data_IF_838860879231
#
_entry.id   IF_838860879231
#
_cell.length_a   1.000
_cell.length_b   1.000
_cell.length_c   1.000
_cell.angle_alpha   90.00
_cell.angle_beta   90.00
_cell.angle_gamma   90.00
#
_symmetry.space_group_name_H-M   'P 1'
#
loop_
_entity.id
_entity.type
_entity.pdbx_description
1 polymer ?
#
# COMPACT_ATOMS: atom_id res chain seq x y z
N UNK A 1 -14.58 -53.75 -61.57
CA UNK A 1 -15.27 -52.67 -60.66
C UNK A 1 -15.34 -53.24 -59.24
N UNK A 2 -14.81 -53.84 -58.84
CA UNK A 2 -14.62 -53.88 -57.03
C UNK A 2 -13.77 -53.88 -56.23
N UNK A 3 -12.42 -52.91 -56.79
CA UNK A 3 -11.12 -52.94 -55.76
C UNK A 3 -10.96 -51.49 -55.73
N UNK A 4 -12.15 -50.60 -56.64
CA UNK A 4 -11.43 -49.34 -56.49
C UNK A 4 -12.24 -48.81 -55.13
N UNK A 5 -13.54 -49.58 -54.93
CA UNK A 5 -14.49 -48.55 -54.18
C UNK A 5 -14.14 -49.31 -52.68
N UNK A 6 -13.12 -50.60 -52.55
CA UNK A 6 -12.30 -50.89 -51.31
C UNK A 6 -11.82 -50.02 -50.76
N UNK A 7 -10.87 -49.11 -51.33
CA UNK A 7 -9.83 -48.70 -50.84
C UNK A 7 -10.39 -46.89 -50.94
N UNK A 8 -11.42 -46.55 -51.00
CA UNK A 8 -12.13 -45.28 -50.76
C UNK A 8 -12.71 -45.79 -49.16
N UNK A 9 -12.84 -46.82 -49.17
CA UNK A 9 -13.58 -47.11 -47.47
C UNK A 9 -12.65 -47.76 -46.48
N UNK A 10 -11.38 -47.58 -47.00
CA UNK A 10 -10.44 -48.13 -45.89
C UNK A 10 -9.88 -46.43 -45.94
N UNK A 11 -9.86 -45.68 -46.66
CA UNK A 11 -9.54 -44.54 -46.23
C UNK A 11 -10.14 -43.80 -45.45
N UNK A 12 -11.04 -43.83 -45.91
CA UNK A 12 -12.24 -42.80 -44.93
C UNK A 12 -12.25 -43.38 -43.64
N UNK A 13 -11.93 -44.87 -43.27
CA UNK A 13 -11.51 -45.66 -41.80
C UNK A 13 -10.36 -45.11 -41.34
N UNK A 14 -9.45 -44.85 -41.99
CA UNK A 14 -8.28 -44.10 -41.69
C UNK A 14 -8.43 -42.82 -40.89
N UNK A 15 -9.14 -42.35 -42.12
CA UNK A 15 -9.16 -40.60 -41.73
C UNK A 15 -10.15 -40.32 -40.27
N UNK A 16 -11.51 -41.20 -40.46
CA UNK A 16 -12.45 -41.08 -38.96
C UNK A 16 -11.55 -41.57 -37.61
N UNK A 17 -10.62 -42.82 -37.63
CA UNK A 17 -9.94 -42.90 -36.39
C UNK A 17 -8.97 -42.16 -36.27
N UNK A 18 -8.07 -41.72 -37.08
CA UNK A 18 -7.38 -40.39 -37.31
C UNK A 18 -7.76 -39.53 -36.23
N UNK A 19 -8.89 -38.76 -36.98
CA UNK A 19 -10.08 -37.40 -36.41
C UNK A 19 -10.32 -38.21 -35.07
N UNK A 20 -10.63 -38.86 -34.89
CA UNK A 20 -11.02 -39.46 -33.37
C UNK A 20 -9.78 -39.80 -32.79
N UNK A 21 -8.72 -39.99 -32.99
CA UNK A 21 -7.73 -39.90 -32.00
C UNK A 21 -7.65 -38.50 -31.92
N UNK A 22 -7.15 -37.58 -32.62
CA UNK A 22 -6.53 -36.46 -32.55
C UNK A 22 -8.01 -35.63 -31.90
N UNK A 23 -9.04 -36.01 -31.74
CA UNK A 23 -9.68 -35.09 -30.88
C UNK A 23 -9.78 -36.17 -29.27
N UNK A 24 -9.99 -37.43 -29.38
CA UNK A 24 -9.42 -37.73 -27.90
C UNK A 24 -7.75 -37.47 -27.40
N UNK A 25 -6.81 -37.49 -27.86
CA UNK A 25 -5.76 -36.61 -27.82
C UNK A 25 -6.26 -35.10 -27.29
N UNK A 26 -6.93 -34.19 -28.01
CA UNK A 26 -7.13 -32.85 -27.53
C UNK A 26 -8.27 -32.32 -26.45
N UNK A 27 -8.92 -33.66 -26.39
CA UNK A 27 -9.83 -33.54 -24.81
C UNK A 27 -9.45 -34.34 -23.79
N UNK A 28 -8.74 -35.46 -24.05
CA UNK A 28 -7.53 -36.22 -22.56
C UNK A 28 -6.41 -35.51 -22.63
N UNK A 29 -5.70 -35.10 -23.26
CA UNK A 29 -4.31 -34.40 -23.29
C UNK A 29 -4.10 -32.91 -23.28
N UNK A 30 -5.64 -32.67 -24.12
CA UNK A 30 -5.13 -31.12 -24.72
C UNK A 30 -5.80 -30.02 -24.16
N UNK A 31 -5.42 -29.95 -22.46
CA UNK A 31 -5.14 -28.74 -22.29
C UNK A 31 -5.08 -28.08 -20.62
N UNK A 32 -4.92 -29.40 -19.95
CA UNK A 32 -4.38 -29.72 -18.97
C UNK A 32 -2.73 -29.67 -18.83
N UNK A 33 -2.30 -30.76 -19.56
CA UNK A 33 -0.93 -31.32 -19.51
C UNK A 33 -0.26 -30.30 -20.15
N UNK A 34 -0.45 -30.03 -21.20
CA UNK A 34 0.68 -28.94 -21.49
C UNK A 34 0.48 -27.47 -21.01
N UNK A 35 -0.51 -27.21 -20.18
CA UNK A 35 -0.44 -26.03 -18.99
C UNK A 35 0.56 -26.39 -17.75
N UNK A 36 0.40 -27.74 -17.18
CA UNK A 36 1.20 -28.68 -15.83
C UNK A 36 2.73 -28.32 -16.56
N UNK A 37 2.93 -28.72 -17.47
CA UNK A 37 4.50 -29.00 -17.77
C UNK A 37 5.38 -27.49 -18.60
N UNK A 38 4.63 -26.25 -18.81
CA UNK A 38 4.94 -25.04 -18.97
C UNK A 38 5.27 -24.25 -17.71
N UNK A 39 4.69 -24.86 -15.75
CA UNK A 39 4.64 -24.32 -14.73
C UNK A 39 5.81 -25.03 -13.73
N UNK A 40 6.52 -25.64 -14.03
CA UNK A 40 7.71 -26.91 -14.01
C UNK A 40 9.56 -26.07 -13.87
N UNK A 41 9.18 -25.16 -15.14
CA UNK A 41 10.52 -24.75 -15.55
C UNK A 41 10.74 -22.99 -15.37
N UNK A 42 9.49 -22.44 -14.46
CA UNK A 42 9.39 -21.43 -14.01
C UNK A 42 9.13 -20.42 -12.72
N UNK A 43 9.57 -20.38 -11.68
CA UNK A 43 9.07 -19.99 -10.53
C UNK A 43 8.29 -18.89 -10.79
N UNK A 44 8.02 -18.15 -11.73
CA UNK A 44 6.95 -16.82 -11.69
C UNK A 44 6.05 -17.03 -11.24
N UNK A 45 5.04 -17.21 -10.19
CA UNK A 45 3.58 -17.27 -10.11
C UNK A 45 3.32 -15.81 -10.97
N UNK A 46 2.48 -15.86 -11.93
CA UNK A 46 2.27 -14.53 -12.92
C UNK A 46 1.12 -13.85 -11.75
N UNK A 47 1.32 -13.10 -11.75
CA UNK A 47 0.71 -12.11 -10.56
C UNK A 47 -0.73 -11.78 -11.74
N UNK A 48 -1.37 -11.95 -10.98
CA UNK A 48 -3.27 -11.35 -11.60
C UNK A 48 -3.62 -10.46 -11.71
N UNK A 49 -4.85 -9.93 -11.27
CA UNK A 49 -5.24 -8.47 -11.19
C UNK A 49 -4.01 -7.88 -10.02
N UNK A 50 -3.43 -7.89 -8.92
CA UNK A 50 -2.46 -6.85 -8.24
C UNK A 50 -1.71 -7.05 -9.33
N UNK A 51 -0.98 -7.61 -10.63
CA UNK A 51 0.22 -6.99 -12.01
C UNK A 51 0.17 -5.16 -11.94
N UNK A 52 -0.50 -4.89 -12.87
CA UNK A 52 -1.45 -3.42 -13.31
C UNK A 52 -0.35 -2.63 -12.03
N UNK A 53 -1.66 -2.82 -10.83
CA UNK A 53 -1.15 -1.81 -9.70
C UNK A 53 0.41 -1.81 -9.15
N UNK A 54 0.78 -2.96 -8.96
CA UNK A 54 2.22 -3.64 -8.91
C UNK A 54 3.11 -2.71 -9.81
N UNK A 55 2.82 -2.81 -10.92
CA UNK A 55 3.80 -2.14 -12.15
C UNK A 55 3.83 -0.65 -12.35
N UNK A 56 2.73 0.10 -12.04
CA UNK A 56 2.14 1.31 -12.20
C UNK A 56 2.85 1.55 -10.68
N UNK A 57 3.03 1.43 -9.40
CA UNK A 57 3.71 1.32 -8.45
C UNK A 57 5.46 1.65 -8.36
N UNK A 58 5.68 0.92 -9.18
CA UNK A 58 7.24 0.29 -9.31
C UNK A 58 7.82 1.19 -10.81
N UNK A 59 6.67 1.62 -11.72
CA UNK A 59 7.15 2.44 -12.42
C UNK A 59 7.33 3.87 -12.14
N UNK A 60 6.27 3.78 -11.42
CA UNK A 60 6.77 6.07 -10.93
C UNK A 60 7.94 5.78 -9.60
N UNK A 61 8.26 4.88 -8.77
CA UNK A 61 9.13 4.62 -8.01
C UNK A 61 10.40 4.74 -8.42
N UNK A 62 10.16 4.72 -9.85
CA UNK A 62 11.70 4.11 -10.80
C UNK A 62 12.05 5.89 -11.75
N UNK A 63 10.71 6.83 -12.09
CA UNK A 63 10.94 8.07 -12.27
C UNK A 63 12.62 9.09 -11.41
N UNK A 64 13.40 9.33 -12.32
CA UNK A 64 14.28 10.25 -11.83
C UNK A 64 14.35 11.46 -11.56
N UNK A 65 13.89 11.65 -10.40
CA UNK A 65 14.00 12.97 -9.72
C UNK A 65 15.32 13.66 -9.07
N UNK A 66 16.37 13.15 -9.54
CA UNK A 66 17.82 14.08 -9.58
C UNK A 66 18.64 13.49 -7.95
N UNK A 67 17.89 12.84 -7.02
CA UNK A 67 17.87 13.07 -5.82
C UNK A 67 17.32 14.01 -4.67
N UNK A 68 16.82 14.65 -5.53
CA UNK A 68 16.02 16.04 -4.81
C UNK A 68 14.64 16.28 -5.21
N UNK A 69 13.98 14.68 -4.98
CA UNK A 69 12.65 15.06 -4.97
C UNK A 69 12.25 13.79 -5.45
N UNK A 70 10.98 13.05 -5.63
CA UNK A 70 10.29 11.79 -6.14
C UNK A 70 8.92 11.94 -6.87
N UNK A 71 8.65 11.13 -7.46
CA UNK A 71 6.44 11.12 -7.90
C UNK A 71 5.79 9.87 -7.55
N UNK A 72 5.10 10.40 -7.21
CA UNK A 72 3.93 9.51 -6.65
C UNK A 72 2.81 9.30 -7.68
N UNK A 73 2.16 8.12 -7.36
CA UNK A 73 1.13 7.49 -8.43
C UNK A 73 -0.25 8.39 -8.24
N UNK A 74 -0.23 9.03 -7.07
CA UNK A 74 -1.70 10.18 -7.61
C UNK A 74 -0.75 11.65 -7.66
N UNK A 75 0.52 11.73 -7.69
CA UNK A 75 1.19 12.90 -8.41
C UNK A 75 0.15 13.71 -9.54
N UNK A 76 0.49 15.24 -9.57
CA UNK A 76 0.12 15.73 -10.77
C UNK A 76 0.56 15.43 -11.87
N UNK A 77 0.17 15.20 -12.89
CA UNK A 77 0.51 14.20 -13.96
C UNK A 77 0.90 15.81 -15.39
N UNK A 78 1.66 15.74 -16.39
CA UNK A 78 1.89 16.23 -17.19
C UNK A 78 2.30 15.21 -18.33
N UNK A 79 1.14 15.72 -19.65
CA UNK A 79 1.38 14.79 -21.01
C UNK A 79 1.33 13.40 -20.47
N UNK A 80 0.77 12.78 -18.77
CA UNK A 80 0.12 11.69 -18.85
C UNK A 80 1.17 11.09 -17.74
N UNK A 81 1.96 11.58 -17.15
CA UNK A 81 3.38 11.13 -16.37
C UNK A 81 3.23 11.69 -15.52
N UNK A 82 3.50 11.42 -14.05
CA UNK A 82 3.68 11.70 -13.33
C UNK A 82 4.79 12.70 -12.92
N UNK A 83 4.41 13.90 -12.11
CA UNK A 83 5.48 15.05 -12.60
C UNK A 83 6.89 14.71 -10.66
N UNK A 84 7.68 15.30 -11.38
CA UNK A 84 8.38 15.13 -9.97
C UNK A 84 8.06 16.47 -8.89
N UNK A 85 7.87 16.00 -7.56
CA UNK A 85 7.63 16.21 -6.19
C UNK A 85 9.45 16.97 -5.73
N UNK A 86 9.69 18.20 -6.00
CA UNK A 86 11.21 18.53 -5.38
C UNK A 86 11.24 18.76 -3.99
N UNK A 87 12.52 18.73 -3.48
CA UNK A 87 12.33 19.48 -2.09
C UNK A 87 12.42 20.75 -2.47
N UNK A 88 12.55 21.36 -1.17
CA UNK A 88 12.77 22.64 -1.12
C UNK A 88 13.70 23.38 -1.86
N UNK A 89 14.11 24.54 -2.46
CA UNK A 89 14.88 25.04 -3.33
C UNK A 89 15.62 24.55 -4.88
N UNK A 90 14.74 22.99 -4.99
CA UNK A 90 14.86 22.71 -6.05
C UNK A 90 14.16 22.66 -6.83
N UNK A 91 13.81 22.66 -8.57
CA UNK A 91 13.24 22.80 -9.70
C UNK A 91 13.64 22.13 -11.37
N UNK A 92 12.48 22.73 -12.17
CA UNK A 92 13.06 22.00 -13.14
C UNK A 92 12.12 20.82 -13.38
N UNK A 93 12.09 19.78 -14.14
CA UNK A 93 10.68 18.90 -14.71
C UNK A 93 11.60 17.50 -13.31
N UNK A 94 12.81 17.40 -13.32
CA UNK A 94 13.54 16.10 -12.75
C UNK A 94 14.38 16.90 -11.24
N UNK A 95 13.75 17.95 -10.79
CA UNK A 95 14.35 18.56 -9.60
C UNK A 95 16.03 18.81 -9.55
N UNK A 96 16.45 18.57 -10.68
CA UNK A 96 18.14 18.98 -10.83
C UNK A 96 18.16 20.79 -10.67
N UNK A 97 17.40 21.53 -10.76
CA UNK A 97 17.57 22.25 -10.59
C UNK A 97 17.20 23.79 -9.58
N UNK A 98 18.57 24.22 -8.73
CA UNK A 98 18.72 24.74 -7.71
C UNK A 98 18.22 26.01 -7.89
N UNK A 99 17.79 26.93 -6.92
CA UNK A 99 16.98 27.93 -6.72
C UNK A 99 17.67 28.76 -6.28
N UNK A 100 18.52 30.21 -6.72
CA UNK A 100 19.85 30.74 -6.15
C UNK A 100 19.09 31.75 -5.21
N UNK A 101 19.63 31.76 -3.88
CA UNK A 101 19.39 32.77 -3.12
C UNK A 101 17.71 32.02 -2.17
N UNK A 102 17.54 30.57 -2.37
CA UNK A 102 16.58 30.38 -1.65
C UNK A 102 16.94 29.90 -0.44
N UNK A 103 15.98 30.38 0.76
CA UNK A 103 16.28 30.30 2.14
C UNK A 103 15.65 28.75 2.54
N UNK A 104 16.86 28.55 3.39
CA UNK A 104 16.55 26.83 3.87
C UNK A 104 15.00 27.20 4.87
N UNK A 105 14.51 26.25 4.18
CA UNK A 105 13.47 26.00 5.36
C UNK A 105 13.14 25.09 6.20
N UNK A 106 13.51 25.04 7.61
CA UNK A 106 13.44 24.44 8.54
C UNK A 106 12.49 24.41 10.11
N UNK A 107 11.45 24.88 9.47
CA UNK A 107 10.31 25.79 10.88
C UNK A 107 9.67 24.29 11.17
N UNK A 108 9.25 23.35 9.91
CA UNK A 108 8.56 21.85 10.26
C UNK A 108 9.21 20.78 11.15
N UNK A 109 8.72 20.25 11.49
CA UNK A 109 8.69 18.91 12.24
C UNK A 109 8.99 17.70 10.87
N UNK A 110 8.83 18.41 9.48
CA UNK A 110 8.24 17.04 9.05
C UNK A 110 9.66 15.45 9.12
N UNK A 111 9.13 14.67 9.32
CA UNK A 111 10.47 13.36 8.88
C UNK A 111 11.25 12.73 7.60
N UNK A 112 11.23 13.67 7.31
CA UNK A 112 11.19 13.34 5.34
C UNK A 112 12.57 12.36 5.80
N UNK A 113 13.34 12.66 6.76
CA UNK A 113 14.63 11.90 6.80
C UNK A 113 14.53 10.32 7.05
N UNK A 114 13.78 9.83 7.45
CA UNK A 114 13.50 8.71 7.75
C UNK A 114 12.94 8.18 5.93
N UNK A 115 12.54 9.53 5.10
CA UNK A 115 12.66 8.10 3.94
C UNK A 115 13.53 7.52 3.05
N UNK A 116 15.00 7.58 3.11
CA UNK A 116 15.52 6.97 2.72
C UNK A 116 15.84 5.10 3.16
N UNK A 117 15.12 5.18 4.76
CA UNK A 117 15.20 3.83 5.40
C UNK A 117 13.78 3.28 4.71
N UNK A 118 12.85 3.73 4.39
CA UNK A 118 11.44 3.04 3.81
C UNK A 118 11.71 2.52 2.69
N UNK A 119 12.82 3.47 1.41
CA UNK A 119 13.30 3.02 0.06
C UNK A 119 14.18 1.56 -0.13
N UNK A 120 14.69 1.59 1.34
CA UNK A 120 16.02 0.18 1.29
C UNK A 120 15.37 -0.97 1.39
N UNK A 121 13.69 -0.75 2.45
CA UNK A 121 12.98 -1.34 2.88
C UNK A 121 11.29 -2.16 2.12
N UNK A 122 11.65 -1.12 0.94
CA UNK A 122 10.53 -1.37 0.16
C UNK A 122 9.90 -2.37 -0.45
N UNK A 123 10.55 -4.24 -0.21
CA UNK A 123 9.77 -4.95 -0.40
C UNK A 123 9.26 -5.50 1.18
N UNK A 124 9.39 -5.39 1.70
CA UNK A 124 9.27 -5.43 3.13
C UNK A 124 7.78 -4.68 4.05
N UNK A 125 8.02 -3.53 3.31
CA UNK A 125 7.09 -2.49 3.50
C UNK A 125 5.55 -2.73 2.55
N UNK A 126 5.89 -3.05 1.77
CA UNK A 126 5.10 -2.65 0.71
C UNK A 126 3.71 -3.58 0.68
N UNK A 127 2.37 -2.57 0.28
CA UNK A 127 0.90 -3.18 0.43
C UNK A 127 0.42 -3.03 -0.70
N UNK A 128 -0.65 -3.89 -0.88
CA UNK A 128 -1.42 -4.19 -2.28
C UNK A 128 -2.64 -4.41 -1.20
N UNK A 129 -3.38 -2.79 -1.56
CA UNK A 129 -5.17 -3.01 -1.03
C UNK A 129 -5.72 -3.41 -1.87
N UNK A 130 -6.60 -4.22 -2.29
CA UNK A 130 -7.86 -4.69 -2.90
C UNK A 130 -8.80 -3.84 -3.01
N UNK A 131 -9.59 -3.20 -4.36
CA UNK A 131 -10.65 -2.38 -4.10
C UNK A 131 -12.08 -2.69 -3.04
N UNK A 132 -12.13 -3.78 -2.41
CA UNK A 132 -13.10 -4.16 -1.62
C UNK A 132 -12.51 -4.45 0.00
N UNK A 133 -11.25 -3.70 0.40
CA UNK A 133 -10.71 -4.13 1.44
C UNK A 133 -11.28 -3.14 2.37
N UNK A 134 -11.87 -3.91 3.36
CA UNK A 134 -12.40 -2.99 4.59
C UNK A 134 -13.62 -2.08 4.50
N UNK A 135 -14.91 -2.39 3.44
CA UNK A 135 -15.40 -1.51 2.70
C UNK A 135 -16.65 -1.65 4.24
N UNK A 136 -16.95 -2.80 5.32
CA UNK A 136 -17.44 -2.05 6.47
C UNK A 136 -16.87 -0.80 7.50
N UNK A 137 -18.08 -0.86 7.97
CA UNK A 137 -18.06 0.45 9.39
C UNK A 137 -17.55 -0.65 10.58
N UNK A 138 -17.20 -1.80 10.17
CA UNK A 138 -16.73 -2.72 11.23
C UNK A 138 -16.13 -3.58 10.74
N UNK A 139 -15.14 -4.29 12.28
CA UNK A 139 -14.59 -5.33 11.69
C UNK A 139 -15.38 -6.37 12.16
N UNK A 140 -14.79 -8.19 11.68
CA UNK A 140 -16.09 -9.23 12.29
C UNK A 140 -16.39 -9.46 13.54
N UNK A 141 -15.28 -9.07 14.20
CA UNK A 141 -16.00 -9.18 15.79
C UNK A 141 -16.56 -8.06 16.24
N UNK A 142 -16.80 -6.98 15.14
CA UNK A 142 -18.14 -6.07 15.72
C UNK A 142 -16.89 -4.82 16.21
N UNK A 143 -15.44 -4.83 16.47
CA UNK A 143 -14.55 -3.72 16.95
C UNK A 143 -14.44 -2.61 15.46
N UNK A 144 -13.84 -1.30 16.50
CA UNK A 144 -14.21 -0.35 15.24
C UNK A 144 -12.25 -0.29 14.91
N UNK A 145 -11.14 -0.70 15.60
CA UNK A 145 -9.88 -0.89 15.78
C UNK A 145 -9.51 -2.17 15.50
N UNK A 146 -8.11 -2.57 14.01
CA UNK A 146 -7.56 -3.57 14.16
C UNK A 146 -6.86 -4.10 15.41
N UNK A 147 -6.91 -5.40 15.78
CA UNK A 147 -6.26 -6.41 16.56
C UNK A 147 -4.97 -6.44 16.38
N UNK A 148 -4.80 -6.98 14.87
CA UNK A 148 -3.23 -6.96 14.66
C UNK A 148 -2.51 -5.95 14.83
N UNK A 149 -3.39 -4.55 14.17
CA UNK A 149 -2.31 -3.42 14.45
C UNK A 149 -2.14 -2.80 16.53
N UNK A 150 -3.15 -3.33 17.22
CA UNK A 150 -2.87 -3.36 18.70
C UNK A 150 -1.64 -4.37 18.78
N UNK A 151 -1.69 -5.53 18.35
CA UNK A 151 -0.95 -6.71 18.72
C UNK A 151 0.68 -5.61 18.55
N UNK A 152 1.14 -5.64 17.07
CA UNK A 152 1.83 -5.38 16.80
C UNK A 152 2.56 -3.87 17.67
N UNK A 153 2.08 -3.03 18.02
CA UNK A 153 2.01 -1.71 18.56
C UNK A 153 2.57 -2.04 20.54
N UNK A 154 1.82 -3.27 20.31
CA UNK A 154 2.31 -4.01 22.25
C UNK A 154 3.42 -4.45 21.51
N UNK A 155 3.86 -5.18 20.70
CA UNK A 155 5.09 -6.15 20.60
C UNK A 155 6.23 -4.55 20.64
N UNK A 156 5.94 -3.99 19.44
CA UNK A 156 6.93 -2.91 19.38
C UNK A 156 7.51 -2.27 20.91
N UNK A 157 6.58 -1.18 21.77
CA UNK A 157 6.83 -1.13 23.00
C UNK A 157 7.45 -2.09 23.92
N UNK A 158 6.85 -3.68 23.73
CA UNK A 158 7.52 -4.26 24.27
C UNK A 158 9.01 -4.51 24.05
N UNK A 159 9.53 -4.80 23.09
CA UNK A 159 10.50 -4.73 22.02
C UNK A 159 11.71 -3.52 22.30
N UNK A 160 10.85 -1.96 22.22
CA UNK A 160 12.08 -0.80 22.39
C UNK A 160 12.01 -0.87 23.81
N UNK A 161 11.36 -1.19 24.81
CA UNK A 161 11.29 -0.90 26.35
C UNK A 161 10.98 0.24 26.43
N UNK A 162 9.95 1.20 25.71
CA UNK A 162 9.75 2.88 25.92
C UNK A 162 8.55 3.09 26.37
N UNK A 163 7.64 1.69 27.03
CA UNK A 163 6.04 2.13 27.45
C UNK A 163 6.00 0.73 27.76
N UNK A 164 5.37 0.72 29.43
CA UNK A 164 4.25 0.18 29.38
C UNK A 164 3.14 -0.31 29.16
N UNK A 165 2.59 -1.55 28.20
CA UNK A 165 1.48 -1.51 27.86
C UNK A 165 -0.08 -2.41 28.17
N UNK A 166 0.81 -3.27 29.65
CA UNK A 166 0.05 -4.23 30.01
C UNK A 166 -0.76 -3.68 30.85
N UNK A 167 -2.33 -4.36 30.61
CA UNK A 167 -3.19 -3.73 31.53
C UNK A 167 -3.87 -2.12 31.24
N UNK A 168 -3.11 -1.85 29.84
CA UNK A 168 -3.48 -0.55 29.45
C UNK A 168 -4.65 -0.87 28.18
N UNK A 169 -5.95 0.11 28.15
CA UNK A 169 -6.39 0.35 26.91
C UNK A 169 -5.86 0.91 25.86
N UNK A 170 -6.25 0.53 24.59
CA UNK A 170 -4.78 1.28 23.14
C UNK A 170 -6.56 1.68 22.49
N UNK A 171 -6.05 2.93 21.95
CA UNK A 171 -7.56 3.96 21.32
C UNK A 171 -6.64 5.07 20.18
N UNK A 172 -7.06 4.14 18.70
CA UNK A 172 -6.60 5.02 17.75
C UNK A 172 -7.15 6.68 17.34
N UNK A 173 -6.17 7.02 16.98
CA UNK A 173 -6.93 8.32 16.23
C UNK A 173 -5.99 8.96 15.43
N UNK A 174 -6.81 10.00 14.56
CA UNK A 174 -5.88 10.55 13.29
C UNK A 174 -4.95 11.58 13.94
N UNK A 175 -3.51 10.51 14.39
CA UNK A 175 -2.62 11.56 15.04
C UNK A 175 -2.86 11.74 15.94
N UNK A 176 -2.10 12.02 17.15
CA UNK A 176 -1.87 12.60 18.17
C UNK A 176 -2.63 13.77 18.66
N UNK A 177 -2.43 14.88 17.74
CA UNK A 177 -3.40 16.20 17.83
C UNK A 177 -4.92 15.37 17.93
N UNK A 178 -5.66 14.78 17.62
CA UNK A 178 -6.74 14.40 18.08
C UNK A 178 -6.88 13.53 19.10
N UNK A 179 -5.94 12.71 19.60
CA UNK A 179 -6.14 11.83 21.04
C UNK A 179 -6.33 13.26 21.99
N UNK A 180 -5.04 13.92 21.46
CA UNK A 180 -4.82 15.14 22.74
C UNK A 180 -6.52 15.82 22.77
N UNK A 181 -7.06 16.07 21.94
CA UNK A 181 -8.67 16.88 22.19
C UNK A 181 -9.38 16.02 22.76
N UNK A 182 -9.54 14.62 22.68
CA UNK A 182 -10.11 13.76 22.82
C UNK A 182 -9.88 13.61 24.74
N UNK A 183 -8.69 13.72 25.20
CA UNK A 183 -7.87 13.11 25.95
C UNK A 183 -8.55 14.42 27.47
N UNK A 184 -8.00 15.64 26.53
CA UNK A 184 -8.42 16.69 27.53
C UNK A 184 -10.23 16.69 27.28
N UNK A 185 -10.68 16.54 26.87
CA UNK A 185 -12.38 16.54 26.82
C UNK A 185 -12.98 15.60 27.63
N UNK A 186 -11.86 14.29 27.72
CA UNK A 186 -12.66 12.81 28.42
C UNK A 186 -12.24 13.08 29.89
N UNK A 187 -11.10 14.14 30.39
CA UNK A 187 -10.69 14.04 31.64
C UNK A 187 -11.30 15.79 32.31
N UNK A 188 -12.02 16.53 31.11
CA UNK A 188 -12.76 17.58 31.95
C UNK A 188 -14.14 16.93 32.58
N UNK A 189 -14.10 17.75 33.75
CA UNK A 189 -15.51 17.41 35.22
C UNK A 189 -16.74 18.36 33.67
N UNK A 190 -17.07 17.36 33.27
CA UNK A 190 -18.65 17.74 32.68
C UNK A 190 -19.70 18.11 33.83
N UNK A 191 -19.54 18.05 35.05
CA UNK A 191 -20.48 18.92 36.17
C UNK A 191 -19.57 19.65 36.90
N UNK A 192 -18.91 20.38 36.73
CA UNK A 192 -18.13 21.13 37.39
C UNK A 192 -18.60 22.79 37.41
N UNK A 193 -18.69 23.40 38.30
CA UNK A 193 -19.28 24.84 37.89
C UNK A 193 -18.27 25.70 37.01
N UNK A 194 -16.90 25.72 37.22
CA UNK A 194 -16.12 26.03 36.83
C UNK A 194 -15.14 24.99 35.63
N UNK A 195 -14.44 25.63 34.51
CA UNK A 195 -13.91 24.65 33.32
C UNK A 195 -12.66 24.29 33.95
N UNK A 196 -11.85 23.35 33.25
CA UNK A 196 -11.29 22.43 34.18
C UNK A 196 -9.73 22.97 33.48
N UNK A 197 -8.74 23.55 33.70
CA UNK A 197 -7.37 23.98 33.27
C UNK A 197 -6.40 23.48 32.76
N UNK A 198 -6.49 23.63 31.58
CA UNK A 198 -5.28 22.59 31.16
C UNK A 198 -3.78 23.71 30.54
N UNK A 199 -2.91 22.79 31.30
CA UNK A 199 -1.67 23.53 31.43
C UNK A 199 -0.46 22.83 31.09
N UNK A 200 0.50 23.67 30.50
CA UNK A 200 1.46 22.95 30.13
C UNK A 200 3.05 23.75 30.77
N UNK A 201 3.91 23.32 30.90
CA UNK A 201 5.25 23.37 31.47
C UNK A 201 5.95 24.17 30.31
N UNK A 202 6.34 25.80 30.45
CA UNK A 202 7.63 26.67 29.15
C UNK A 202 8.90 25.79 29.61
N UNK A 203 9.42 25.90 27.83
CA UNK A 203 8.76 25.81 26.56
C UNK A 203 8.24 24.60 26.32
N UNK A 204 7.08 24.77 25.74
CA UNK A 204 5.42 23.75 25.42
C UNK A 204 5.49 24.03 23.74
N UNK A 205 4.80 22.46 23.22
CA UNK A 205 4.43 22.75 21.91
C UNK A 205 3.23 23.61 22.18
N UNK A 206 3.67 24.46 20.27
CA UNK A 206 2.54 25.28 20.57
C UNK A 206 1.13 24.83 20.34
N UNK A 207 0.87 23.89 19.83
CA UNK A 207 -0.81 23.07 19.15
C UNK A 207 -1.18 23.10 20.75
N UNK A 208 -0.87 22.76 21.76
CA UNK A 208 -1.08 22.36 23.04
C UNK A 208 -1.88 23.59 23.56
N UNK A 209 -1.52 25.10 23.29
CA UNK A 209 -1.88 26.38 23.76
C UNK A 209 -3.43 26.30 22.80
N UNK A 210 -3.12 26.45 21.66
CA UNK A 210 -3.75 26.60 20.33
C UNK A 210 -5.28 25.55 20.66
N UNK A 211 -5.30 24.43 21.00
CA UNK A 211 -6.22 23.68 21.21
C UNK A 211 -7.13 23.87 22.27
N UNK A 212 -6.24 24.03 23.46
CA UNK A 212 -7.10 24.42 25.14
C UNK A 212 -7.74 25.80 25.09
N UNK A 213 -7.52 26.88 23.97
CA UNK A 213 -8.28 27.81 24.02
C UNK A 213 -9.22 27.85 22.81
N UNK A 214 -8.70 27.01 21.65
CA UNK A 214 -10.29 26.69 20.64
C UNK A 214 -12.12 25.79 21.31
N UNK A 215 -11.04 25.00 22.68
CA UNK A 215 -12.31 24.19 23.43
C UNK A 215 -12.84 24.95 24.57
N UNK A 216 -13.00 26.38 25.27
CA UNK A 216 -13.20 27.18 25.84
C UNK A 216 -13.76 28.32 25.61
#
# INVERSE_FOLDING_TARGET
MGKTKQYCYAICLIISIAINILFSINLYIGRGWLLEKKLENSCHSVLSWTEKAAAEAEAVAAISCSGHGRAYVDGLTYEGQPVCECFDCYGGTDCSELSPGCSADADSGDPVFLEPFWMQHATDSAVVISGWHRMSYRYADYTTMSKELENYIRKLHSLVGNAVTEGRYLVFGIGSTQLLNAAVYALSSQNSSSPSNVLASIPFYPVTNLMSKKML
#
